data_IF_079585890357
#
_entry.id   IF_079585890357
#
_cell.length_a   1.000
_cell.length_b   1.000
_cell.length_c   1.000
_cell.angle_alpha   90.00
_cell.angle_beta   90.00
_cell.angle_gamma   90.00
#
_symmetry.space_group_name_H-M   'P 1'
#
loop_
_entity.id
_entity.type
_entity.pdbx_description
1 polymer ?
#
# COMPACT_ATOMS: atom_id res chain seq x y z
N UNK A 1 16.29 -5.48 -2.87
CA UNK A 1 14.95 -6.30 -2.43
C UNK A 1 13.67 -6.54 -3.39
N UNK A 2 13.56 -7.45 -3.62
CA UNK A 2 12.90 -7.52 -4.73
C UNK A 2 11.21 -7.39 -4.69
N UNK A 3 10.81 -7.13 -5.53
CA UNK A 3 9.05 -6.33 -5.96
C UNK A 3 7.98 -7.35 -5.29
N UNK A 4 8.57 -8.78 -5.27
CA UNK A 4 7.85 -10.26 -4.48
C UNK A 4 7.75 -9.80 -3.40
N UNK A 5 8.76 -9.54 -2.60
CA UNK A 5 9.32 -9.13 -1.18
C UNK A 5 8.46 -8.24 -0.29
N UNK A 6 8.41 -6.99 -1.04
CA UNK A 6 7.34 -6.03 -0.33
C UNK A 6 5.48 -6.65 -0.04
N UNK A 7 5.61 -5.89 1.60
CA UNK A 7 4.17 -6.04 1.86
C UNK A 7 3.33 -5.55 1.81
N UNK A 8 2.89 -5.58 1.13
CA UNK A 8 1.51 -3.68 1.02
C UNK A 8 0.55 -3.97 2.14
N UNK A 9 0.46 -2.79 2.46
CA UNK A 9 -0.57 -2.64 3.48
C UNK A 9 -2.07 -2.87 3.95
N UNK A 10 -2.24 -3.38 2.71
CA UNK A 10 -3.64 -4.61 2.37
C UNK A 10 -3.46 -5.76 2.70
N UNK A 11 -2.19 -6.55 2.88
CA UNK A 11 -1.78 -7.67 3.01
C UNK A 11 -0.85 -8.14 4.50
N UNK A 12 -0.10 -7.14 4.98
CA UNK A 12 0.44 -6.39 6.67
C UNK A 12 0.60 -5.31 6.86
N UNK A 13 1.19 -5.04 8.15
CA UNK A 13 1.92 -4.26 7.76
C UNK A 13 3.69 -4.26 8.38
N UNK A 14 4.14 -3.69 6.92
CA UNK A 14 5.67 -3.85 7.35
C UNK A 14 6.03 -2.56 7.12
N UNK A 15 6.86 -1.79 7.82
CA UNK A 15 7.70 0.17 7.37
C UNK A 15 8.99 -0.24 7.08
N UNK A 16 9.34 0.29 5.88
CA UNK A 16 10.42 0.18 5.20
C UNK A 16 11.16 1.45 5.53
N UNK A 17 12.73 1.90 5.02
CA UNK A 17 13.27 2.55 4.78
C UNK A 17 13.89 2.66 3.22
N UNK A 18 13.79 4.11 3.14
CA UNK A 18 13.37 4.25 1.53
C UNK A 18 15.00 5.06 1.41
N UNK A 19 16.27 4.38 0.66
CA UNK A 19 17.37 4.94 0.36
C UNK A 19 17.17 5.74 -0.55
N UNK A 20 18.15 7.24 -0.30
CA UNK A 20 17.47 8.21 -0.96
C UNK A 20 18.86 9.01 -1.39
N UNK A 21 19.16 9.65 -2.64
CA UNK A 21 20.20 10.58 -2.84
C UNK A 21 19.77 11.74 -3.37
N UNK A 22 19.54 12.80 -2.63
CA UNK A 22 19.37 14.50 -3.00
C UNK A 22 20.40 15.42 -3.28
N UNK A 23 21.13 16.00 -4.18
CA UNK A 23 21.89 16.94 -4.26
C UNK A 23 22.87 16.58 -3.89
N UNK A 24 23.50 15.19 -3.92
CA UNK A 24 24.91 14.85 -3.26
C UNK A 24 24.78 14.00 -1.58
N UNK A 25 23.56 14.14 -1.46
CA UNK A 25 23.52 13.72 0.18
C UNK A 25 23.09 12.59 -0.04
N UNK A 26 23.10 11.78 0.69
CA UNK A 26 22.41 10.53 0.92
C UNK A 26 21.61 10.38 2.04
N UNK A 27 20.28 10.11 2.40
CA UNK A 27 19.49 10.10 3.27
C UNK A 27 18.03 8.81 3.42
N UNK A 28 17.86 8.30 4.23
CA UNK A 28 17.12 7.41 4.81
C UNK A 28 15.45 8.32 5.06
N UNK A 29 14.41 7.61 4.49
CA UNK A 29 12.82 8.24 4.73
C UNK A 29 12.32 6.71 4.94
N UNK A 30 11.41 7.00 6.04
CA UNK A 30 10.40 6.30 6.20
C UNK A 30 9.32 6.24 5.34
N UNK A 31 9.28 4.59 5.37
CA UNK A 31 8.06 4.56 3.77
C UNK A 31 7.12 3.54 4.23
N UNK A 32 6.25 3.13 3.27
CA UNK A 32 4.96 1.88 3.50
C UNK A 32 4.34 1.23 2.15
N UNK A 33 4.66 0.51 1.61
CA UNK A 33 4.25 0.21 0.66
C UNK A 33 2.69 0.08 0.58
N UNK A 34 1.72 0.99 0.24
CA UNK A 34 0.32 1.63 0.36
C UNK A 34 -0.60 0.20 -0.22
N UNK A 35 -0.15 0.42 -2.06
CA UNK A 35 -0.71 -1.10 -3.08
C UNK A 35 0.54 -1.41 -3.55
N UNK A 36 0.12 -2.75 -3.64
CA UNK A 36 0.76 -3.08 -5.24
C UNK A 36 0.34 -3.43 -6.28
N UNK A 37 0.92 -3.08 -7.55
CA UNK A 37 0.15 -3.57 -8.99
C UNK A 37 1.43 -4.43 -9.82
N UNK A 38 0.48 -4.59 -11.33
CA UNK A 38 1.30 -5.19 -11.90
C UNK A 38 2.29 -4.06 -12.19
N UNK A 39 4.12 -4.10 -12.22
CA UNK A 39 4.97 -3.55 -12.85
C UNK A 39 5.59 -2.52 -11.65
N UNK A 40 5.09 -2.56 -10.31
CA UNK A 40 5.27 -1.21 -9.46
C UNK A 40 4.12 -1.79 -8.37
N UNK A 41 4.53 -0.41 -7.37
CA UNK A 41 3.26 -0.52 -6.17
C UNK A 41 3.29 1.20 -5.72
N UNK A 42 2.60 1.38 -5.04
CA UNK A 42 2.06 2.90 -4.65
C UNK A 42 2.73 2.72 -3.39
N UNK A 43 4.02 3.93 -3.31
CA UNK A 43 4.43 4.32 -1.50
C UNK A 43 3.83 5.53 -0.90
N UNK A 44 3.64 5.28 0.47
CA UNK A 44 3.30 6.48 1.22
C UNK A 44 4.77 7.01 1.70
N UNK A 45 5.22 7.94 1.41
CA UNK A 45 6.64 8.85 1.79
C UNK A 45 6.33 10.05 2.58
N UNK A 46 7.51 10.04 3.96
CA UNK A 46 6.93 11.52 4.75
C UNK A 46 6.72 12.55 2.72
N UNK A 47 6.56 13.91 3.56
CA UNK A 47 6.58 15.20 2.57
C UNK A 47 7.69 15.41 2.52
N UNK A 48 8.71 15.80 1.23
CA UNK A 48 9.93 16.64 0.71
C UNK A 48 11.00 15.42 1.00
N UNK A 49 10.33 14.07 0.94
CA UNK A 49 10.94 13.17 0.34
C UNK A 49 11.47 13.36 -0.77
N UNK A 50 11.00 13.05 -1.63
CA UNK A 50 11.19 13.35 -3.48
C UNK A 50 10.87 15.25 -3.36
N UNK A 51 12.15 15.75 -4.56
CA UNK A 51 12.04 17.11 -4.76
C UNK A 51 10.72 17.53 -5.89
N UNK A 52 10.28 18.72 -5.27
CA UNK A 52 9.18 19.05 -5.90
C UNK A 52 9.35 19.12 -7.56
N UNK A 53 10.86 19.11 -8.30
CA UNK A 53 11.22 18.89 -9.89
C UNK A 53 10.44 17.09 -10.12
N UNK A 54 11.04 16.41 -9.19
CA UNK A 54 10.92 15.00 -9.55
C UNK A 54 9.68 14.91 -9.05
N UNK A 55 8.80 15.14 -8.78
CA UNK A 55 7.56 14.72 -8.24
C UNK A 55 6.89 15.83 -9.61
N UNK A 56 7.01 16.29 -10.07
CA UNK A 56 6.28 17.40 -11.02
C UNK A 56 6.48 16.65 -12.13
N UNK A 57 7.74 15.85 -12.87
CA UNK A 57 8.48 15.19 -13.40
C UNK A 57 7.83 13.96 -13.68
N UNK A 58 7.37 12.97 -12.58
CA UNK A 58 6.63 11.85 -12.74
C UNK A 58 5.26 11.90 -12.52
N UNK A 59 4.47 13.51 -12.70
CA UNK A 59 3.35 13.23 -12.95
C UNK A 59 3.06 13.32 -14.52
N UNK A 60 3.78 13.29 -15.55
CA UNK A 60 3.68 13.14 -16.76
C UNK A 60 5.02 11.96 -17.25
N UNK A 61 5.70 11.29 -16.26
CA UNK A 61 6.32 10.19 -16.70
C UNK A 61 6.05 9.07 -17.12
N UNK A 62 6.86 9.03 -18.51
CA UNK A 62 6.61 7.69 -18.92
C UNK A 62 6.59 6.44 -18.44
N UNK A 63 5.36 5.69 -18.75
CA UNK A 63 5.18 4.32 -18.63
C UNK A 63 6.11 3.20 -17.64
N UNK A 64 7.48 3.55 -18.56
CA UNK A 64 9.30 3.08 -18.28
C UNK A 64 9.92 3.76 -17.22
N UNK A 65 9.38 4.91 -16.46
CA UNK A 65 10.48 5.80 -15.72
C UNK A 65 10.28 5.24 -13.80
N UNK A 66 11.00 5.19 -13.84
CA UNK A 66 10.93 4.68 -12.24
C UNK A 66 10.02 5.55 -10.87
N UNK A 67 10.06 6.31 -10.84
CA UNK A 67 9.29 7.39 -10.20
C UNK A 67 7.96 8.07 -11.49
N UNK A 68 6.71 7.97 -10.73
CA UNK A 68 5.58 7.85 -11.61
C UNK A 68 4.17 9.31 -10.88
N UNK A 69 3.25 8.87 -11.47
CA UNK A 69 2.35 10.35 -10.61
C UNK A 69 2.87 10.35 -9.13
N UNK A 70 2.05 11.66 -8.59
CA UNK A 70 2.34 11.47 -6.91
C UNK A 70 1.02 12.16 -6.47
N UNK A 71 0.69 12.11 -5.36
CA UNK A 71 -0.55 13.25 -4.33
C UNK A 71 -0.17 13.59 -2.88
N UNK A 72 -0.27 14.71 -2.39
CA UNK A 72 -0.36 14.55 -1.44
C UNK A 72 -1.45 14.47 -0.66
N UNK A 73 -1.37 13.37 0.50
CA UNK A 73 -2.67 13.32 1.50
C UNK A 73 -2.31 13.53 3.01
N UNK A 74 -3.65 14.03 3.81
CA UNK A 74 -3.34 13.86 4.97
C UNK A 74 -4.31 12.60 6.03
N UNK A 75 -3.53 11.83 6.82
CA UNK A 75 -3.83 10.86 7.44
C UNK A 75 -3.76 11.27 9.25
N UNK A 76 -4.94 10.55 10.25
CA UNK A 76 -4.53 10.82 11.60
C UNK A 76 -2.88 9.93 12.05
N UNK A 77 -2.85 10.61 13.12
CA UNK A 77 -1.22 9.99 13.60
C UNK A 77 -1.70 8.97 14.90
N UNK A 78 -0.84 7.65 14.27
CA UNK A 78 -0.72 6.61 15.71
C UNK A 78 0.67 6.82 15.77
N UNK A 79 0.93 6.19 17.21
CA UNK A 79 1.70 5.74 17.67
C UNK A 79 1.63 3.88 18.13
N UNK A 80 2.79 3.40 18.38
CA UNK A 80 2.77 2.25 19.13
C UNK A 80 3.05 2.32 20.54
N UNK A 81 2.69 1.51 21.47
CA UNK A 81 3.03 1.46 22.89
C UNK A 81 4.18 0.63 22.75
N UNK A 82 4.89 0.14 24.23
CA UNK A 82 5.42 -0.45 24.14
C UNK A 82 5.07 -2.03 24.54
N UNK A 83 3.69 -1.76 24.60
CA UNK A 83 2.68 -2.96 23.99
C UNK A 83 2.39 -4.18 23.09
N UNK A 84 3.00 -2.69 22.61
CA UNK A 84 2.58 -3.34 20.91
C UNK A 84 0.90 -2.95 20.80
N UNK A 85 0.23 -2.15 21.54
CA UNK A 85 -0.61 -1.19 21.40
C UNK A 85 -0.99 -0.14 20.38
N UNK A 86 -2.08 0.08 19.37
CA UNK A 86 -2.03 1.08 18.55
C UNK A 86 -2.41 2.62 19.19
N UNK A 87 -1.77 3.46 19.26
CA UNK A 87 -2.75 5.06 20.02
C UNK A 87 -2.62 6.16 19.46
N UNK A 88 -3.61 6.63 19.41
CA UNK A 88 -3.69 8.14 18.54
C UNK A 88 -3.32 9.00 19.50
N UNK A 89 -2.58 9.64 18.10
CA UNK A 89 -2.17 10.86 19.15
C UNK A 89 -2.97 12.51 18.86
N UNK A 90 -3.86 12.30 17.97
CA UNK A 90 -4.91 13.34 18.17
C UNK A 90 -4.37 14.40 17.15
N UNK A 91 -3.53 14.24 16.35
CA UNK A 91 -2.64 14.95 15.51
C UNK A 91 -2.65 14.17 14.42
N UNK A 92 -2.41 15.05 12.58
CA UNK A 92 -2.38 14.59 11.49
C UNK A 92 -0.84 14.67 10.85
N UNK A 93 -0.81 13.63 9.96
CA UNK A 93 0.68 13.77 8.98
C UNK A 93 0.35 14.01 7.84
N UNK A 94 1.32 14.25 7.19
CA UNK A 94 0.91 14.63 5.85
C UNK A 94 1.76 13.30 4.91
N UNK A 95 1.50 13.10 3.73
CA UNK A 95 2.40 12.19 3.27
C UNK A 95 1.96 12.18 1.40
N UNK A 96 3.14 11.51 1.22
CA UNK A 96 3.11 11.85 -0.08
C UNK A 96 2.88 10.48 -0.44
N UNK A 97 1.72 10.44 -1.33
CA UNK A 97 1.71 8.94 -2.22
C UNK A 97 2.72 9.32 -3.38
N UNK A 98 3.21 8.10 -3.75
CA UNK A 98 4.25 8.22 -4.93
C UNK A 98 4.23 6.98 -5.82
N UNK A 99 3.43 6.81 -7.01
CA UNK A 99 3.52 5.73 -7.66
C UNK A 99 4.85 5.16 -8.16
N UNK A 100 5.73 3.99 -7.87
CA UNK A 100 7.00 3.51 -8.65
C UNK A 100 6.66 2.32 -8.82
N UNK A 101 7.61 2.11 -10.14
CA UNK A 101 7.84 0.74 -10.63
C UNK A 101 8.50 -0.27 -9.85
N UNK A 102 8.48 -1.40 -9.80
CA UNK A 102 9.06 -2.39 -9.29
C UNK A 102 10.49 -2.24 -8.83
N UNK A 103 11.33 -1.64 -10.19
CA UNK A 103 12.83 -1.81 -9.63
C UNK A 103 12.97 -0.84 -8.66
N UNK A 104 12.14 -0.02 -7.92
CA UNK A 104 12.23 0.68 -6.90
C UNK A 104 12.06 -0.06 -5.21
N UNK A 105 12.05 -1.41 -5.92
CA UNK A 105 12.14 -2.67 -4.70
C UNK A 105 13.36 -2.48 -3.98
N UNK A 106 14.57 -2.42 -4.94
CA UNK A 106 15.89 -2.38 -4.70
C UNK A 106 15.94 -1.11 -3.59
N UNK A 107 15.54 -0.24 -3.64
CA UNK A 107 15.99 0.98 -2.57
C UNK A 107 15.31 1.12 -1.49
N UNK A 108 14.18 0.27 -1.05
CA UNK A 108 13.69 -0.50 -0.04
C UNK A 108 14.25 -1.42 0.88
N UNK A 109 14.69 -0.94 2.00
CA UNK A 109 15.20 -1.67 3.15
C UNK A 109 14.03 -2.39 3.95
N UNK A 110 13.91 -3.61 4.77
CA UNK A 110 12.91 -3.66 5.97
C UNK A 110 13.77 -3.15 6.76
N UNK A 111 12.41 -1.81 7.82
CA UNK A 111 12.92 -1.04 8.91
C UNK A 111 13.14 -2.37 9.97
N UNK A 112 14.62 -2.67 10.06
CA UNK A 112 14.61 -3.54 12.01
C UNK A 112 15.06 -2.29 12.69
N UNK A 113 14.20 -2.50 13.95
CA UNK A 113 14.39 -1.76 14.94
C UNK A 113 15.65 -2.05 15.51
N UNK A 114 16.47 -2.34 15.55
CA UNK A 114 17.82 -2.85 16.24
C UNK A 114 18.89 -1.92 15.68
N UNK A 115 18.41 -1.06 14.64
CA UNK A 115 19.50 0.21 13.92
C UNK A 115 19.26 1.07 13.63
N UNK A 116 18.82 2.04 14.45
CA UNK A 116 18.41 3.59 14.16
C UNK A 116 19.13 3.80 12.99
N UNK A 117 18.93 4.75 11.84
CA UNK A 117 19.95 5.53 10.56
C UNK A 117 19.73 6.76 11.44
N UNK A 118 21.36 7.56 11.43
CA UNK A 118 21.86 8.51 11.72
C UNK A 118 21.00 9.87 11.07
N UNK A 119 20.99 9.61 9.92
CA UNK A 119 19.58 10.87 9.23
C UNK A 119 18.30 9.71 8.92
N UNK A 120 17.49 9.85 9.45
CA UNK A 120 16.12 9.22 9.46
C UNK A 120 14.75 10.54 9.11
N UNK A 121 14.34 10.34 7.51
CA UNK A 121 13.36 11.10 7.79
C UNK A 121 12.14 10.43 8.05
N UNK A 122 11.46 10.97 9.02
CA UNK A 122 10.20 10.50 9.58
C UNK A 122 8.82 10.88 9.21
N UNK A 123 7.72 10.47 9.30
CA UNK A 123 6.15 11.27 9.04
C UNK A 123 6.03 12.33 9.88
N UNK A 124 6.57 12.34 11.07
CA UNK A 124 6.66 13.40 11.68
C UNK A 124 7.91 13.94 12.33
N UNK A 125 8.32 15.24 12.19
CA UNK A 125 9.29 15.62 12.91
C UNK A 125 9.63 15.97 14.25
N UNK A 126 8.47 16.23 14.88
CA UNK A 126 8.24 16.33 16.17
C UNK A 126 7.98 15.14 17.02
N UNK A 127 7.57 14.23 16.25
CA UNK A 127 7.18 12.96 17.08
C UNK A 127 7.53 11.50 15.99
N UNK A 128 9.23 11.34 16.25
CA UNK A 128 9.43 10.34 15.07
C UNK A 128 8.83 9.10 15.18
N UNK A 129 8.06 8.67 16.26
CA UNK A 129 7.38 7.15 16.29
C UNK A 129 6.34 7.38 15.80
N UNK A 130 5.70 8.53 15.55
CA UNK A 130 3.83 9.12 14.96
C UNK A 130 4.17 8.20 13.36
N UNK A 131 3.56 7.24 13.48
CA UNK A 131 2.91 6.42 11.79
C UNK A 131 1.91 6.90 11.67
N UNK A 132 1.19 7.33 10.05
CA UNK A 132 -0.07 7.42 9.40
C UNK A 132 -0.95 6.30 9.81
N UNK A 133 -2.52 6.67 10.24
CA UNK A 133 -3.24 5.75 10.19
C UNK A 133 -3.62 4.92 9.10
N UNK A 134 -2.86 3.41 9.09
CA UNK A 134 -3.10 2.82 7.22
C UNK A 134 -4.16 2.40 7.01
N UNK A 135 -5.34 2.69 7.38
CA UNK A 135 -6.76 2.20 6.89
C UNK A 135 -6.96 3.67 6.09
N UNK A 136 -6.68 4.95 6.52
CA UNK A 136 -7.29 6.04 6.10
C UNK A 136 -6.18 6.35 4.76
N UNK A 137 -4.73 5.95 5.08
CA UNK A 137 -4.13 6.06 3.80
C UNK A 137 -4.40 5.17 2.58
N UNK A 138 -5.03 3.67 2.46
CA UNK A 138 -5.84 2.90 1.92
C UNK A 138 -6.81 3.58 0.88
N UNK A 139 -7.66 4.28 2.22
CA UNK A 139 -8.71 4.56 1.46
C UNK A 139 -8.86 5.85 0.79
N UNK A 140 -7.29 6.87 1.19
CA UNK A 140 -7.29 8.00 0.40
C UNK A 140 -6.37 7.65 -0.77
N UNK A 141 -5.57 6.48 -1.09
CA UNK A 141 -5.09 6.01 -2.55
C UNK A 141 -5.57 4.95 -3.19
N UNK A 142 -7.10 4.63 -2.68
CA UNK A 142 -7.91 4.34 -3.26
C UNK A 142 -9.07 5.09 -4.28
N UNK A 143 -9.60 6.34 -3.18
CA UNK A 143 -10.13 7.57 -3.85
C UNK A 143 -8.83 8.37 -5.01
N UNK A 144 -7.68 8.51 -4.82
CA UNK A 144 -6.76 8.83 -6.00
C UNK A 144 -6.94 8.23 -7.34
N UNK A 145 -6.75 6.84 -7.05
CA UNK A 145 -6.60 5.98 -8.18
C UNK A 145 -7.68 5.88 -8.85
N UNK A 146 -8.93 5.89 -8.39
CA UNK A 146 -10.37 6.17 -8.68
C UNK A 146 -10.74 7.38 -9.74
N UNK A 147 -9.96 8.45 -8.96
CA UNK A 147 -10.63 9.49 -9.77
C UNK A 147 -9.53 10.05 -11.09
N UNK A 148 -8.05 9.33 -10.88
CA UNK A 148 -7.20 9.50 -12.18
C UNK A 148 -7.84 8.41 -12.71
N UNK A 149 -8.41 7.67 -13.18
CA UNK A 149 -9.30 6.48 -13.52
C UNK A 149 -10.81 7.00 -14.70
N UNK A 150 -10.86 7.74 -13.48
CA UNK A 150 -12.15 8.55 -14.28
C UNK A 150 -11.72 9.92 -15.21
N UNK A 151 -10.75 10.27 -15.27
CA UNK A 151 -10.04 11.61 -15.87
C UNK A 151 -9.37 10.79 -17.45
N UNK A 152 -8.36 9.53 -16.92
CA UNK A 152 -8.38 9.40 -18.47
C UNK A 152 -8.94 9.03 -18.88
N UNK A 153 -10.43 8.67 -18.42
CA UNK A 153 -11.77 7.78 -19.30
C UNK A 153 -12.48 8.90 -20.42
N UNK A 154 -12.36 10.09 -19.03
CA UNK A 154 -12.88 11.54 -20.30
C UNK A 154 -12.15 12.25 -20.81
N UNK A 155 -11.12 11.91 -20.71
CA UNK A 155 -9.84 12.73 -22.11
C UNK A 155 -10.06 11.53 -23.64
N UNK A 156 -9.93 9.98 -22.98
CA UNK A 156 -10.31 9.26 -24.21
C UNK A 156 -11.66 9.43 -24.86
N UNK A 157 -12.81 9.66 -24.50
CA UNK A 157 -14.20 9.98 -24.99
C UNK A 157 -13.88 11.34 -25.51
N UNK A 158 -13.52 12.42 -25.04
CA UNK A 158 -13.09 13.74 -25.81
C UNK A 158 -12.37 13.76 -26.87
N UNK A 159 -11.42 13.21 -26.78
CA UNK A 159 -10.61 12.59 -27.76
C UNK A 159 -11.10 12.28 -29.49
N UNK A 160 -11.91 11.26 -28.67
CA UNK A 160 -12.74 10.78 -30.48
C UNK A 160 -13.88 11.63 -30.73
N UNK A 161 -14.67 12.52 -30.25
CA UNK A 161 -15.17 13.49 -30.34
C UNK A 161 -14.64 14.52 -31.75
N UNK A 162 -13.52 14.74 -31.62
CA UNK A 162 -12.73 15.66 -32.63
C UNK A 162 -12.71 15.55 -33.67
N UNK A 163 -12.30 13.93 -34.27
CA UNK A 163 -12.36 13.38 -35.57
C UNK A 163 -13.64 13.62 -36.45
N UNK A 164 -14.91 14.13 -36.05
CA UNK A 164 -15.77 14.30 -36.82
C UNK A 164 -16.17 15.36 -37.19
N UNK A 165 -15.03 16.54 -37.60
CA UNK A 165 -15.09 17.56 -38.66
C UNK A 165 -14.19 17.31 -39.68
N UNK A 166 -14.59 16.89 -40.38
CA UNK A 166 -15.51 17.02 -42.01
C UNK A 166 -15.92 16.29 -42.58
N UNK A 167 -17.31 15.72 -42.35
CA UNK A 167 -18.47 15.12 -43.35
C UNK A 167 -18.84 16.30 -43.94
N UNK A 168 -18.17 16.97 -44.37
CA UNK A 168 -19.19 18.17 -45.60
C UNK A 168 -20.30 17.51 -46.15
N UNK A 169 -21.93 17.60 -46.03
CA UNK A 169 -22.84 16.53 -46.55
C UNK A 169 -22.36 16.90 -48.12
N UNK A 170 -21.86 16.35 -48.81
CA UNK A 170 -22.12 15.94 -50.30
C UNK A 170 -23.15 16.47 -50.97
N UNK A 171 -23.24 17.71 -51.16
CA UNK A 171 -24.84 18.18 -52.38
C UNK A 171 -25.19 16.91 -52.87
N UNK A 172 -26.45 16.67 -52.64
CA UNK A 172 -27.04 15.43 -53.63
C UNK A 172 -27.59 16.53 -54.68
N UNK A 173 -26.81 15.71 -55.87
CA UNK A 173 -27.55 16.26 -57.32
C UNK A 173 -28.81 15.28 -57.09
N UNK A 174 -29.98 15.96 -57.57
CA UNK A 174 -31.31 15.66 -57.49
C UNK A 174 -31.55 15.26 -59.03
N UNK A 175 -30.92 14.17 -59.16
CA UNK A 175 -31.63 12.96 -60.40
C UNK A 175 -30.73 11.33 -60.14
N UNK A 176 -31.86 10.53 -59.26
CA UNK A 176 -31.97 9.54 -60.28
C UNK A 176 -33.00 8.53 -59.02
N UNK A 177 -33.34 7.99 -59.77
CA UNK A 177 -35.11 7.26 -58.96
C UNK A 177 -34.39 5.80 -58.12
N UNK A 178 -36.02 5.83 -57.45
CA UNK A 178 -35.64 5.06 -56.21
C UNK A 178 -35.86 3.48 -57.37
N UNK A 179 -34.58 2.69 -57.60
CA UNK A 179 -35.19 1.12 -57.44
C UNK A 179 -35.17 0.42 -56.23
N UNK A 180 -36.61 -0.03 -55.41
CA UNK A 180 -36.14 -1.00 -54.56
C UNK A 180 -35.63 -2.35 -54.43
N UNK A 181 -34.76 -2.66 -53.62
CA UNK A 181 -34.25 -3.88 -53.63
C UNK A 181 -33.55 -4.19 -52.05
N UNK A 182 -34.33 -5.17 -51.66
CA UNK A 182 -34.21 -6.23 -50.28
C UNK A 182 -33.49 -6.19 -49.26
N UNK A 183 -34.21 -5.57 -48.35
CA UNK A 183 -33.44 -6.24 -46.64
C UNK A 183 -32.66 -7.69 -47.26
N UNK A 184 -31.92 -7.55 -46.54
CA UNK A 184 -30.61 -8.91 -46.05
C UNK A 184 -29.81 -8.57 -44.63
N UNK A 185 -30.31 -9.11 -43.63
CA UNK A 185 -29.49 -9.86 -42.79
C UNK A 185 -28.78 -8.88 -41.59
N UNK A 186 -28.79 -8.83 -40.32
CA UNK A 186 -28.30 -8.56 -39.49
C UNK A 186 -27.69 -10.10 -39.06
N UNK A 187 -26.42 -9.35 -39.35
CA UNK A 187 -25.39 -10.69 -38.80
C UNK A 187 -24.92 -9.65 -36.86
N UNK A 188 -25.18 -10.45 -36.35
CA UNK A 188 -24.86 -10.26 -34.80
C UNK A 188 -23.25 -11.22 -34.62
N UNK A 189 -22.13 -10.58 -34.43
CA UNK A 189 -21.02 -10.96 -34.69
C UNK A 189 -19.85 -10.25 -34.66
N UNK A 190 -20.07 -9.17 -34.18
CA UNK A 190 -18.77 -8.20 -33.72
C UNK A 190 -19.09 -7.64 -32.44
N UNK A 191 -18.79 -7.72 -31.52
CA UNK A 191 -18.14 -7.32 -30.27
C UNK A 191 -16.61 -7.23 -30.52
N UNK A 192 -16.17 -5.66 -30.78
CA UNK A 192 -15.10 -5.57 -30.36
C UNK A 192 -14.65 -5.65 -28.98
N UNK A 193 -13.59 -6.54 -28.98
CA UNK A 193 -12.87 -6.73 -27.73
C UNK A 193 -12.00 -5.27 -27.14
N UNK A 194 -12.65 -4.89 -25.81
CA UNK A 194 -12.21 -3.82 -25.25
C UNK A 194 -10.18 -4.05 -24.95
N UNK A 195 -9.67 -2.89 -25.07
CA UNK A 195 -8.40 -3.65 -24.28
C UNK A 195 -8.65 -2.82 -23.05
N UNK A 196 -8.87 -3.84 -21.91
CA UNK A 196 -8.88 -3.66 -20.78
C UNK A 196 -7.49 -2.85 -20.20
N UNK A 197 -7.57 -1.26 -20.05
CA UNK A 197 -6.46 -0.41 -19.79
C UNK A 197 -5.89 -0.03 -18.41
N UNK A 198 -6.47 -0.99 -17.38
CA UNK A 198 -6.70 -0.32 -15.87
C UNK A 198 -5.62 -1.94 -15.48
N UNK A 199 -4.59 -1.27 -15.29
CA UNK A 199 -3.69 -2.44 -15.05
C UNK A 199 -3.85 -2.83 -13.09
N UNK A 200 -4.56 -2.30 -12.87
CA UNK A 200 -5.06 -2.83 -11.24
C UNK A 200 -6.36 -3.53 -11.20
N UNK A 201 -7.23 -3.89 -11.77
CA UNK A 201 -7.85 -4.90 -12.04
C UNK A 201 -7.91 -6.27 -12.12
N UNK A 202 -6.86 -6.78 -12.10
CA UNK A 202 -6.22 -7.99 -12.27
C UNK A 202 -5.22 -9.24 -11.94
N UNK A 203 -5.36 -8.99 -10.21
CA UNK A 203 -4.52 -9.99 -9.05
C UNK A 203 -6.16 -11.04 -8.92
N UNK A 204 -5.88 -12.08 -9.34
CA UNK A 204 -6.59 -13.20 -8.44
C UNK A 204 -5.71 -13.89 -7.17
N UNK A 205 -6.24 -13.75 -5.89
CA UNK A 205 -5.06 -13.90 -4.99
C UNK A 205 -5.24 -15.66 -4.81
N UNK A 206 -3.98 -16.24 -5.25
CA UNK A 206 -3.70 -17.37 -4.35
C UNK A 206 -2.76 -18.38 -3.82
N UNK A 207 -3.16 -17.28 -2.57
CA UNK A 207 -2.86 -17.68 -1.35
C UNK A 207 -3.30 -17.95 0.35
N UNK A 208 -4.56 -18.60 -0.21
CA UNK A 208 -5.06 -19.47 1.04
C UNK A 208 -4.19 -20.22 1.80
N UNK A 209 -3.31 -19.68 2.82
CA UNK A 209 -2.50 -21.05 3.38
C UNK A 209 -1.38 -20.39 4.31
N UNK A 210 -1.10 -19.34 4.72
CA UNK A 210 0.09 -19.18 5.70
C UNK A 210 -0.28 -18.04 6.71
N UNK A 211 -1.28 -18.65 7.74
CA UNK A 211 -1.11 -17.38 8.78
C UNK A 211 -1.57 -18.71 9.82
N UNK A 212 -0.03 -18.86 10.69
CA UNK A 212 -0.22 -19.66 12.40
C UNK A 212 1.24 -19.36 12.90
N UNK A 213 2.19 -18.86 12.22
CA UNK A 213 3.64 -19.26 13.00
C UNK A 213 3.59 -18.08 13.79
N UNK A 214 3.75 -16.71 13.92
CA UNK A 214 4.36 -15.66 14.06
C UNK A 214 3.67 -15.33 15.60
N UNK A 215 2.81 -15.81 16.00
CA UNK A 215 2.15 -15.50 17.35
C UNK A 215 2.60 -16.56 18.40
N UNK A 216 3.74 -16.81 18.59
CA UNK A 216 3.84 -17.97 20.09
C UNK A 216 4.63 -17.11 21.16
N UNK A 217 3.92 -16.42 22.26
CA UNK A 217 4.31 -16.47 23.65
C UNK A 217 5.56 -17.10 24.55
N UNK A 218 6.57 -17.01 23.99
CA UNK A 218 7.53 -17.09 24.31
C UNK A 218 7.89 -17.42 26.31
N UNK A 219 6.64 -18.67 26.68
CA UNK A 219 6.50 -18.61 28.00
C UNK A 219 8.10 -19.38 28.35
N UNK A 220 8.94 -17.88 29.33
CA UNK A 220 9.82 -18.03 29.64
C UNK A 220 9.73 -18.97 31.02
N UNK A 221 10.25 -20.37 31.27
CA UNK A 221 10.65 -20.91 32.18
C UNK A 221 11.38 -20.66 32.94
N UNK A 222 11.66 -20.51 34.39
CA UNK A 222 13.05 -20.28 35.38
C UNK A 222 13.37 -21.96 35.01
N UNK A 223 14.95 -21.54 34.31
CA UNK A 223 16.16 -22.78 35.01
C UNK A 223 16.83 -22.21 36.00
N UNK A 224 16.53 -22.85 37.37
CA UNK A 224 16.81 -22.63 38.60
C UNK A 224 17.66 -24.50 38.99
N UNK A 225 18.79 -24.63 38.46
CA UNK A 225 19.22 -25.79 38.99
C UNK A 225 20.78 -25.55 39.96
N UNK A 226 19.97 -25.50 41.17
CA UNK A 226 20.66 -25.23 42.28
C UNK A 226 21.02 -26.69 42.66
N UNK A 227 21.81 -27.83 42.33
CA UNK A 227 22.06 -29.15 43.76
C UNK A 227 22.38 -28.59 45.15
N UNK A 228 21.40 -29.17 45.61
CA UNK A 228 21.62 -29.07 47.09
C UNK A 228 21.06 -30.44 47.73
N UNK A 229 22.06 -31.59 47.97
CA UNK A 229 21.61 -32.88 48.34
C UNK A 229 20.92 -32.53 49.85
N UNK A 230 19.74 -33.15 50.39
CA UNK A 230 18.90 -33.46 50.87
C UNK A 230 18.53 -34.84 51.44
N UNK A 231 19.43 -35.63 52.22
CA UNK A 231 18.45 -36.49 52.57
C UNK A 231 17.50 -36.64 53.52
N UNK A 232 16.41 -37.21 53.15
CA UNK A 232 15.36 -37.89 53.60
C UNK A 232 15.41 -38.38 54.89
N UNK A 233 15.19 -37.84 56.08
CA UNK A 233 14.45 -39.02 57.32
C UNK A 233 13.20 -38.99 57.49
N UNK A 234 12.56 -40.24 57.35
CA UNK A 234 11.50 -40.48 57.91
C UNK A 234 10.14 -39.46 58.89
N UNK A 235 9.65 -38.84 59.09
CA UNK A 235 8.31 -38.32 60.34
C UNK A 235 7.32 -38.88 59.52
N UNK A 236 6.30 -38.75 60.24
CA UNK A 236 4.50 -39.16 60.29
C UNK A 236 3.91 -37.75 60.70
N UNK A 237 2.60 -37.39 59.50
CA UNK A 237 1.69 -37.23 59.97
C UNK A 237 1.19 -36.23 60.25
N UNK A 238 -0.07 -35.93 59.03
CA UNK A 238 -1.29 -34.88 59.47
C UNK A 238 -1.06 -33.35 59.34
N UNK A 239 -2.08 -33.25 58.70
CA UNK A 239 -3.09 -31.80 58.37
C UNK A 239 -2.36 -30.35 57.86
N UNK A 240 -2.77 -30.05 57.13
CA UNK A 240 -3.05 -28.34 56.54
C UNK A 240 -3.81 -27.79 55.56
N UNK A 241 -4.98 -27.49 56.11
CA UNK A 241 -6.43 -27.13 55.45
C UNK A 241 -6.55 -26.07 54.21
N UNK A 242 -6.86 -26.55 53.15
CA UNK A 242 -7.02 -25.38 52.07
C UNK A 242 -8.20 -24.31 52.51
N UNK A 243 -7.90 -22.81 52.58
CA UNK A 243 -8.60 -21.87 52.60
C UNK A 243 -8.72 -21.04 51.08
N UNK A 244 -9.91 -21.42 50.27
CA UNK A 244 -10.78 -20.97 49.38
C UNK A 244 -11.18 -19.39 49.97
N UNK A 245 -10.66 -18.58 49.69
CA UNK A 245 -11.39 -16.66 49.94
C UNK A 245 -12.21 -16.81 48.62
N UNK A 246 -13.32 -16.56 48.78
CA UNK A 246 -14.45 -16.36 48.21
C UNK A 246 -14.88 -14.94 48.39
N UNK A 247 -14.96 -13.72 47.88
CA UNK A 247 -15.17 -12.39 48.01
C UNK A 247 -15.52 -11.77 46.47
N UNK A 248 -17.56 -12.15 46.54
CA UNK A 248 -17.74 -10.77 44.92
C UNK A 248 -18.40 -9.66 46.06
N UNK A 249 -18.87 -8.35 45.70
CA UNK A 249 -19.63 -7.28 45.38
C UNK A 249 -20.14 -6.89 44.55
#
# INVERSE_FOLDING_TARGET
>A
MNASEVVPLTHGVQLYLLDRTDSGASFQAQCLVILARAGGFLLGVPVDTFSTAELKRGQSASPDELIGPSTEVTAGALAQTESGAETQLGRQVSVTLVDVREQAAALLLPMDLEEEPEFLHTFDMDAPEALPVFQELIDAARAWIAARDAQERVLFYSARRGSHLLIQPRRRDPQQPCCLGRYRFWSPSCRPSLPSSSPWLRAKPQWRRFWQSALKPQCLRPRLRSSLHCTSLHSTSLHSTCLCLHLGA
#
